data_IF_118948462970
#
_entry.id   IF_118948462970
#
_cell.length_a   1.000
_cell.length_b   1.000
_cell.length_c   1.000
_cell.angle_alpha   90.00
_cell.angle_beta   90.00
_cell.angle_gamma   90.00
#
_symmetry.space_group_name_H-M   'P 1'
#
loop_
_entity.id
_entity.type
_entity.pdbx_description
1 polymer ?
#
# COMPACT_ATOMS: atom_id res chain seq x y z
N UNK A 1 -41.65 9.68 -41.36
CA UNK A 1 -41.19 8.89 -40.37
C UNK A 1 -39.63 8.56 -40.61
N UNK A 2 -39.06 9.03 -39.52
CA UNK A 2 -37.57 8.80 -38.76
C UNK A 2 -37.42 7.68 -38.53
N UNK A 3 -36.37 6.77 -38.70
CA UNK A 3 -36.08 5.46 -38.71
C UNK A 3 -35.14 5.88 -37.00
N UNK A 4 -35.96 5.17 -36.12
CA UNK A 4 -34.69 4.89 -34.82
C UNK A 4 -34.02 3.81 -35.40
N UNK A 5 -32.56 4.83 -35.55
CA UNK A 5 -31.55 4.03 -35.60
C UNK A 5 -31.07 3.36 -34.23
N UNK A 6 -30.69 2.07 -33.77
CA UNK A 6 -30.69 1.70 -32.79
C UNK A 6 -29.20 1.31 -32.99
N UNK A 7 -28.84 2.02 -31.89
CA UNK A 7 -27.57 2.23 -31.92
C UNK A 7 -26.79 1.13 -30.97
N UNK A 8 -26.60 -0.11 -32.19
CA UNK A 8 -25.87 -1.40 -31.34
C UNK A 8 -24.80 -1.21 -29.95
N UNK A 9 -25.49 -1.69 -28.63
CA UNK A 9 -24.75 -1.74 -27.58
C UNK A 9 -23.66 -2.16 -27.35
N UNK A 10 -22.66 -1.23 -27.24
CA UNK A 10 -21.16 -1.80 -26.48
C UNK A 10 -21.50 -3.29 -26.31
N UNK A 11 -20.81 -4.35 -27.27
CA UNK A 11 -20.92 -5.84 -26.60
C UNK A 11 -19.85 -5.59 -24.82
N UNK A 12 -20.54 -5.71 -23.75
CA UNK A 12 -19.68 -6.20 -22.44
C UNK A 12 -18.48 -7.25 -22.32
N UNK A 13 -17.68 -6.84 -22.17
CA UNK A 13 -16.71 -7.70 -22.07
C UNK A 13 -16.86 -8.59 -20.76
N UNK A 14 -17.40 -9.49 -20.62
CA UNK A 14 -18.14 -10.25 -19.71
C UNK A 14 -17.86 -11.66 -19.51
N UNK A 15 -17.20 -12.15 -18.58
CA UNK A 15 -17.33 -13.73 -18.32
C UNK A 15 -18.30 -14.34 -17.58
N UNK A 16 -18.88 -15.65 -18.54
CA UNK A 16 -19.56 -16.28 -18.55
C UNK A 16 -19.70 -17.59 -17.21
N UNK A 17 -20.53 -16.94 -15.77
CA UNK A 17 -20.53 -17.43 -14.71
C UNK A 17 -21.32 -18.82 -14.62
N UNK A 18 -21.42 -20.18 -13.91
CA UNK A 18 -22.40 -20.83 -13.87
C UNK A 18 -22.55 -21.43 -12.00
N UNK A 19 -23.05 -21.13 -11.46
CA UNK A 19 -22.87 -21.47 -10.13
C UNK A 19 -24.43 -21.76 -9.59
N UNK A 20 -25.08 -22.68 -8.49
CA UNK A 20 -25.54 -22.82 -7.98
C UNK A 20 -25.90 -21.85 -7.26
N UNK A 21 -27.39 -21.13 -6.81
CA UNK A 21 -27.67 -20.30 -5.47
C UNK A 21 -28.56 -21.08 -4.85
N UNK A 22 -28.57 -20.72 -3.67
CA UNK A 22 -29.51 -21.47 -2.83
C UNK A 22 -30.60 -21.13 -3.20
N UNK A 23 -32.01 -21.52 -3.33
CA UNK A 23 -33.07 -20.74 -3.75
C UNK A 23 -33.55 -19.90 -2.78
N UNK A 24 -33.80 -19.69 -1.76
CA UNK A 24 -33.89 -18.32 -0.83
C UNK A 24 -33.09 -17.33 -1.25
N UNK A 25 -31.96 -17.20 -1.19
CA UNK A 25 -31.35 -15.94 -1.65
C UNK A 25 -31.13 -15.59 -3.24
N UNK A 26 -31.93 -16.61 -4.08
CA UNK A 26 -31.90 -16.34 -5.83
C UNK A 26 -33.70 -15.44 -5.43
N UNK A 27 -34.68 -16.22 -4.80
CA UNK A 27 -35.79 -15.34 -4.62
C UNK A 27 -35.58 -13.93 -3.60
N UNK A 28 -34.77 -13.90 -3.32
CA UNK A 28 -34.62 -12.50 -2.40
C UNK A 28 -34.30 -11.06 -3.69
N UNK A 29 -33.02 -12.13 -4.31
CA UNK A 29 -32.93 -11.06 -6.01
C UNK A 29 -33.48 -11.06 -6.59
N UNK A 30 -34.52 -12.01 -7.14
CA UNK A 30 -35.61 -11.67 -7.93
C UNK A 30 -36.60 -10.27 -7.22
N UNK A 31 -36.66 -10.72 -6.23
CA UNK A 31 -37.87 -9.39 -5.53
C UNK A 31 -36.79 -8.27 -5.95
N UNK A 32 -35.98 -7.82 -5.63
CA UNK A 32 -34.71 -7.05 -5.62
C UNK A 32 -34.57 -6.16 -6.52
N UNK A 33 -34.62 -7.32 -7.72
CA UNK A 33 -34.51 -6.79 -9.68
C UNK A 33 -35.60 -6.11 -9.82
N UNK A 34 -36.56 -6.82 -9.11
CA UNK A 34 -38.40 -6.34 -9.67
C UNK A 34 -38.69 -4.68 -9.10
N UNK A 35 -38.05 -4.63 -7.56
CA UNK A 35 -38.11 -3.37 -6.52
C UNK A 35 -37.27 -2.27 -7.51
N UNK A 36 -36.36 -2.35 -7.91
CA UNK A 36 -35.68 -1.72 -8.63
C UNK A 36 -35.92 -1.39 -10.35
N UNK A 37 -37.11 -2.33 -10.67
CA UNK A 37 -37.02 -2.11 -12.46
C UNK A 37 -35.99 -2.84 -13.16
N UNK A 38 -34.91 -3.75 -12.80
CA UNK A 38 -33.72 -4.08 -13.30
C UNK A 38 -34.10 -5.40 -13.86
N UNK A 39 -33.09 -5.57 -14.86
CA UNK A 39 -32.98 -7.03 -15.01
C UNK A 39 -31.93 -7.66 -13.71
N UNK A 40 -31.94 -8.89 -13.55
CA UNK A 40 -31.63 -9.92 -12.67
C UNK A 40 -30.12 -9.89 -12.63
N UNK A 41 -29.48 -10.20 -13.62
CA UNK A 41 -28.04 -10.12 -13.93
C UNK A 41 -27.30 -8.64 -13.59
N UNK A 42 -28.06 -7.05 -13.71
CA UNK A 42 -27.43 -5.98 -13.55
C UNK A 42 -28.17 -5.95 -12.28
N UNK A 43 -29.21 -6.55 -11.46
CA UNK A 43 -29.10 -6.16 -10.25
C UNK A 43 -27.99 -7.33 -8.92
N UNK A 44 -27.42 -8.42 -9.47
CA UNK A 44 -26.68 -9.05 -9.44
C UNK A 44 -25.59 -8.06 -9.48
N UNK A 45 -24.73 -8.09 -10.44
CA UNK A 45 -23.52 -6.87 -10.46
C UNK A 45 -22.87 -6.40 -9.83
N UNK A 46 -24.27 -5.21 -9.56
CA UNK A 46 -24.09 -4.05 -8.78
C UNK A 46 -24.41 -4.49 -7.29
N UNK A 47 -25.03 -5.48 -6.36
CA UNK A 47 -25.19 -5.88 -5.33
C UNK A 47 -23.45 -7.01 -5.20
N UNK A 48 -22.80 -7.38 -6.09
CA UNK A 48 -21.33 -7.76 -6.11
C UNK A 48 -20.28 -6.68 -6.00
N UNK A 49 -20.63 -5.79 -6.84
CA UNK A 49 -19.69 -4.70 -7.40
C UNK A 49 -20.00 -3.75 -5.61
N UNK A 50 -20.78 -3.26 -5.08
CA UNK A 50 -21.13 -2.77 -4.06
C UNK A 50 -20.52 -3.71 -2.83
N UNK A 51 -20.27 -4.83 -2.58
CA UNK A 51 -19.72 -5.78 -1.40
C UNK A 51 -18.45 -6.16 -1.64
N UNK A 52 -17.84 -6.13 -3.24
CA UNK A 52 -16.60 -6.22 -3.33
C UNK A 52 -15.89 -5.21 -2.95
N UNK A 53 -16.23 -3.41 -3.57
CA UNK A 53 -15.89 -2.30 -3.46
C UNK A 53 -15.41 -1.96 -1.61
N UNK A 54 -16.54 -2.27 -1.25
CA UNK A 54 -16.47 -2.30 0.59
C UNK A 54 -15.92 -3.41 1.54
N UNK A 55 -15.56 -4.47 1.10
CA UNK A 55 -14.54 -5.59 1.31
C UNK A 55 -13.04 -5.18 1.26
N UNK A 56 -12.69 -4.49 -0.49
CA UNK A 56 -11.46 -4.08 -0.57
C UNK A 56 -11.06 -2.62 0.12
N UNK A 57 -12.04 -2.23 0.16
CA UNK A 57 -11.72 -0.86 1.23
C UNK A 57 -11.22 -0.88 2.91
N UNK A 58 -12.23 -2.26 2.82
CA UNK A 58 -11.82 -2.49 4.79
C UNK A 58 -10.50 -3.60 4.58
N UNK A 59 -10.27 -3.76 3.38
CA UNK A 59 -8.38 -4.93 3.53
C UNK A 59 -7.33 -3.17 3.48
N UNK A 60 -8.14 -2.69 2.57
CA UNK A 60 -7.03 -1.35 2.25
C UNK A 60 -6.72 -0.35 3.78
N UNK A 61 -7.85 -0.43 4.17
CA UNK A 61 -7.98 -0.11 5.50
C UNK A 61 -6.66 -0.42 7.24
N UNK A 62 -6.63 -2.55 6.70
CA UNK A 62 -6.02 -2.62 7.55
C UNK A 62 -4.43 -2.85 7.12
N UNK A 63 -3.72 -2.01 7.87
CA UNK A 63 -2.08 -2.31 8.14
C UNK A 63 -2.08 -3.90 9.12
N UNK A 64 -1.06 -4.38 7.80
CA UNK A 64 -0.59 -5.87 8.17
C UNK A 64 1.10 -5.60 8.29
N UNK A 65 1.91 -6.56 8.93
CA UNK A 65 3.09 -6.47 8.86
C UNK A 65 3.36 -7.61 7.89
N UNK A 66 4.63 -7.45 7.27
CA UNK A 66 5.59 -8.69 5.98
C UNK A 66 6.62 -9.24 7.37
N UNK A 67 6.70 -10.43 7.90
CA UNK A 67 7.34 -11.02 8.67
C UNK A 67 8.87 -10.94 8.19
N UNK A 68 8.53 -11.35 6.48
CA UNK A 68 9.73 -11.49 6.14
C UNK A 68 10.48 -10.98 5.64
N UNK A 69 10.46 -9.52 4.85
CA UNK A 69 10.43 -8.55 4.95
C UNK A 69 10.36 -6.98 5.45
N UNK A 70 9.85 -7.28 6.42
CA UNK A 70 10.02 -6.36 7.79
C UNK A 70 9.26 -4.65 7.13
N UNK A 71 8.13 -4.84 6.64
CA UNK A 71 7.41 -4.14 5.97
C UNK A 71 5.84 -3.83 6.26
N UNK A 72 5.44 -2.74 6.41
CA UNK A 72 4.71 -2.41 6.56
C UNK A 72 3.63 -2.63 5.21
N UNK A 73 2.53 -2.91 5.28
CA UNK A 73 1.74 -3.06 3.82
C UNK A 73 0.41 -2.90 4.57
N UNK A 74 -0.39 -2.15 3.58
CA UNK A 74 -2.15 -2.19 3.24
C UNK A 74 -2.12 -3.29 2.24
N UNK A 75 -3.19 -3.74 3.12
CA UNK A 75 -3.64 -5.09 2.37
C UNK A 75 -3.44 -6.58 2.82
N UNK A 76 -3.56 -7.40 1.48
CA UNK A 76 -3.20 -9.09 1.79
C UNK A 76 -1.91 -9.43 1.28
N UNK A 77 -0.98 -8.99 0.76
CA UNK A 77 -0.21 -9.69 -0.04
C UNK A 77 0.89 -8.32 0.40
N UNK A 78 1.93 -8.79 0.67
CA UNK A 78 3.42 -8.32 0.26
C UNK A 78 3.84 -7.40 -1.19
N UNK A 79 4.29 -6.32 -1.17
CA UNK A 79 4.37 -5.88 -2.52
C UNK A 79 6.07 -6.52 -2.68
N UNK A 80 6.87 -6.67 -1.21
CA UNK A 80 8.17 -6.73 -2.22
C UNK A 80 8.84 -8.53 -1.99
N UNK A 81 8.15 -9.45 -1.48
CA UNK A 81 8.29 -10.82 -1.61
C UNK A 81 6.67 -11.73 -1.89
N UNK A 82 5.97 -10.96 -2.54
CA UNK A 82 4.59 -11.61 -2.95
C UNK A 82 3.68 -12.35 -1.57
N UNK A 83 4.36 -12.31 -0.34
CA UNK A 83 3.73 -13.39 0.71
C UNK A 83 2.54 -12.70 0.78
N UNK A 84 1.17 -13.72 0.78
CA UNK A 84 -0.20 -13.55 1.47
C UNK A 84 -0.20 -13.83 2.88
N UNK A 85 0.68 -14.43 3.63
CA UNK A 85 0.56 -14.40 4.85
C UNK A 85 1.39 -13.71 5.83
N UNK A 86 0.55 -12.38 5.99
CA UNK A 86 0.70 -11.29 6.29
C UNK A 86 0.19 -11.04 7.86
N UNK A 87 0.53 -10.78 9.18
CA UNK A 87 0.57 -10.16 10.39
C UNK A 87 0.12 -8.64 11.04
N UNK A 88 -1.25 -8.99 11.92
CA UNK A 88 -1.42 -7.45 12.52
C UNK A 88 0.10 -7.16 13.13
N UNK A 89 0.52 -5.91 13.14
CA UNK A 89 2.03 -5.42 13.78
C UNK A 89 1.93 -5.65 14.75
N UNK A 90 3.09 -6.08 15.75
CA UNK A 90 3.38 -6.03 17.28
C UNK A 90 3.98 -4.90 17.34
N UNK A 91 3.76 -4.05 18.73
CA UNK A 91 4.41 -2.95 19.25
C UNK A 91 6.00 -3.65 18.95
N UNK A 92 6.58 -4.38 19.00
CA UNK A 92 7.80 -5.06 19.35
C UNK A 92 8.42 -5.52 17.97
N UNK A 93 7.74 -5.33 17.18
CA UNK A 93 7.88 -6.30 15.51
C UNK A 93 9.26 -4.61 15.16
N UNK A 94 10.17 -4.98 14.56
CA UNK A 94 11.19 -4.21 13.93
C UNK A 94 10.13 -3.80 12.16
N UNK A 95 9.93 -2.70 11.96
CA UNK A 95 9.35 -2.41 10.95
C UNK A 95 10.22 -1.35 9.78
N UNK A 96 10.10 -1.86 8.53
CA UNK A 96 11.44 -1.04 7.46
C UNK A 96 10.44 0.65 7.58
N UNK A 97 11.66 1.60 8.38
CA UNK A 97 11.35 3.02 8.22
C UNK A 97 11.54 3.66 6.60
N UNK A 98 12.97 3.49 6.44
CA UNK A 98 13.37 4.15 5.35
C UNK A 98 14.87 3.83 5.12
N UNK A 99 15.37 3.90 4.05
CA UNK A 99 16.66 3.64 3.27
C UNK A 99 17.16 5.55 2.79
N UNK A 100 18.74 5.51 3.38
CA UNK A 100 19.04 6.50 3.82
C UNK A 100 20.38 6.08 2.91
N UNK A 101 21.20 7.37 1.89
CA UNK A 101 22.63 7.56 1.52
C UNK A 101 23.32 7.04 3.02
N UNK A 102 24.50 6.65 3.02
CA UNK A 102 25.76 7.06 4.40
C UNK A 102 25.75 8.43 4.89
N UNK A 103 25.76 9.06 3.68
CA UNK A 103 26.44 10.50 4.37
C UNK A 103 24.66 11.20 5.48
N UNK A 104 23.60 10.64 5.07
CA UNK A 104 22.21 11.18 5.60
C UNK A 104 21.68 10.41 6.68
N UNK A 105 22.68 8.82 6.52
CA UNK A 105 22.67 7.69 7.75
C UNK A 105 22.83 8.06 8.97
N UNK A 106 24.55 9.03 9.15
CA UNK A 106 25.00 9.43 10.59
C UNK A 106 23.24 10.24 11.18
N UNK A 107 22.84 11.33 10.39
CA UNK A 107 22.10 11.97 10.96
C UNK A 107 20.96 11.92 11.50
N UNK A 108 20.14 10.33 10.48
CA UNK A 108 19.16 9.85 10.80
C UNK A 108 19.65 9.46 12.23
N UNK A 109 20.25 8.46 12.38
CA UNK A 109 21.28 7.86 13.49
C UNK A 109 21.02 8.50 15.18
N UNK A 110 21.94 9.72 14.59
CA UNK A 110 21.79 10.62 15.80
C UNK A 110 20.35 10.97 16.89
N UNK A 111 19.59 11.69 15.66
CA UNK A 111 18.11 11.90 15.57
C UNK A 111 17.07 10.81 16.41
N UNK A 112 17.42 9.85 15.70
CA UNK A 112 16.40 8.50 16.51
C UNK A 112 16.89 8.52 17.99
N UNK A 113 19.00 8.00 18.09
CA UNK A 113 19.40 8.20 19.41
C UNK A 113 18.91 9.24 20.36
N UNK A 114 18.35 10.38 20.12
CA UNK A 114 18.63 11.44 21.05
C UNK A 114 16.85 11.50 21.40
N UNK A 115 15.99 10.77 19.67
CA UNK A 115 14.60 10.90 20.60
C UNK A 115 14.18 9.48 21.64
N UNK A 116 15.21 8.78 21.76
CA UNK A 116 15.48 7.44 22.68
C UNK A 116 14.28 6.61 21.69
N UNK A 117 14.68 6.67 20.67
CA UNK A 117 13.91 5.27 19.48
C UNK A 117 14.70 4.35 19.12
N UNK A 118 14.47 2.86 19.30
CA UNK A 118 15.25 1.95 19.20
C UNK A 118 15.11 1.57 18.11
N UNK A 119 16.82 1.38 17.45
CA UNK A 119 16.48 1.24 15.93
C UNK A 119 17.39 0.02 15.46
N UNK A 120 17.29 -0.80 14.27
CA UNK A 120 18.45 -1.44 13.71
C UNK A 120 18.66 -0.82 12.14
N UNK A 121 19.84 -1.32 12.28
CA UNK A 121 20.44 -0.46 10.59
C UNK A 121 21.10 -2.11 9.84
N UNK A 122 20.87 -2.11 8.16
CA UNK A 122 21.10 -2.88 7.25
C UNK A 122 21.96 -2.46 6.46
N UNK A 123 23.13 -2.80 6.20
CA UNK A 123 23.89 -2.17 5.11
C UNK A 123 23.82 -2.77 3.98
N UNK A 124 22.93 -1.90 3.01
CA UNK A 124 22.61 -2.63 1.60
C UNK A 124 23.36 -3.32 0.57
N UNK A 125 24.67 -2.55 0.57
CA UNK A 125 25.62 -3.59 -0.33
C UNK A 125 27.05 -4.45 1.12
N UNK A 126 26.51 -5.18 1.00
CA UNK A 126 27.71 -5.97 2.24
C UNK A 126 29.29 -5.29 2.14
N UNK A 127 30.11 -5.62 3.04
CA UNK A 127 31.53 -4.99 3.28
C UNK A 127 32.07 -5.61 2.39
N UNK A 128 32.01 -6.82 1.28
CA UNK A 128 32.78 -6.90 0.21
C UNK A 128 32.58 -6.04 -1.22
N UNK A 129 31.66 -5.83 -1.04
CA UNK A 129 31.15 -4.75 -2.75
C UNK A 129 31.44 -3.26 -2.36
N UNK A 130 31.57 -3.01 -0.66
CA UNK A 130 31.79 -1.39 -0.28
C UNK A 130 33.79 -1.06 -0.85
N UNK A 131 34.37 -2.61 -0.40
CA UNK A 131 35.69 -2.14 -0.99
C UNK A 131 36.51 -1.80 -2.28
N UNK A 132 35.01 -2.38 -3.29
CA UNK A 132 35.46 -2.43 -4.62
C UNK A 132 34.72 -1.23 -5.03
N UNK A 133 34.29 -0.50 -4.77
CA UNK A 133 32.88 0.59 -5.09
C UNK A 133 33.59 2.09 -4.74
N UNK A 134 33.46 1.77 -3.33
CA UNK A 134 33.63 3.00 -2.56
C UNK A 134 32.53 3.24 -1.70
N UNK A 135 32.71 3.87 -0.50
CA UNK A 135 32.12 4.16 0.17
C UNK A 135 30.82 5.12 0.03
N UNK A 136 30.39 6.39 -1.03
CA UNK A 136 30.05 7.10 -1.92
C UNK A 136 28.47 6.43 -2.01
N UNK A 137 28.37 4.78 -2.78
CA UNK A 137 27.12 3.96 -2.90
C UNK A 137 26.09 3.54 -1.80
N UNK A 138 27.26 3.80 -0.74
CA UNK A 138 26.05 2.22 0.30
C UNK A 138 25.01 3.29 1.03
N UNK A 139 24.01 2.68 0.99
CA UNK A 139 22.73 2.80 1.48
C UNK A 139 22.78 2.02 2.55
N UNK A 140 21.76 2.86 3.76
CA UNK A 140 22.02 1.88 4.80
C UNK A 140 20.20 2.21 5.04
N UNK A 141 19.32 0.39 5.14
CA UNK A 141 18.29 0.19 5.50
C UNK A 141 17.92 1.08 7.25
N UNK A 142 16.92 1.45 7.85
CA UNK A 142 16.14 1.39 8.83
C UNK A 142 15.24 0.99 9.10
N UNK A 143 15.37 0.35 10.47
CA UNK A 143 14.21 -0.70 11.18
C UNK A 143 14.02 0.18 12.54
N UNK A 144 12.79 0.52 12.84
CA UNK A 144 12.58 0.84 14.23
C UNK A 144 11.21 0.30 14.99
N UNK A 145 11.29 -0.43 16.06
CA UNK A 145 9.98 -1.02 16.40
C UNK A 145 8.86 -0.13 16.29
N UNK A 146 7.32 -1.22 15.67
CA UNK A 146 5.87 -0.55 15.32
C UNK A 146 5.81 0.94 16.29
N UNK A 147 6.37 -0.03 17.82
CA UNK A 147 5.53 1.23 18.50
C UNK A 147 5.73 2.72 18.37
N UNK A 148 7.38 2.42 18.12
CA UNK A 148 7.65 4.16 17.74
C UNK A 148 7.62 4.46 16.27
N UNK A 149 7.19 3.55 14.78
CA UNK A 149 6.92 3.85 14.08
C UNK A 149 6.56 5.43 13.44
N UNK A 150 5.19 5.80 13.70
CA UNK A 150 4.62 7.00 13.68
C UNK A 150 5.93 8.27 13.68
N UNK A 151 5.87 8.07 14.78
CA UNK A 151 7.38 9.24 15.50
C UNK A 151 8.34 8.97 14.72
N UNK A 152 9.16 8.02 14.15
CA UNK A 152 10.45 7.97 13.54
C UNK A 152 10.11 9.03 12.18
N UNK A 153 8.92 8.08 11.48
CA UNK A 153 8.17 8.64 10.22
C UNK A 153 8.59 10.01 10.05
N UNK A 154 7.47 10.39 11.41
CA UNK A 154 7.27 12.17 11.39
C UNK A 154 9.03 12.69 11.37
N UNK A 155 9.58 12.46 12.25
CA UNK A 155 10.84 12.52 12.59
C UNK A 155 12.16 12.77 11.28
N UNK A 156 11.66 12.04 10.27
CA UNK A 156 12.36 11.38 9.07
C UNK A 156 11.78 12.18 8.06
N UNK A 157 10.63 12.95 8.13
CA UNK A 157 9.95 13.69 7.37
C UNK A 157 10.36 15.11 7.48
N UNK A 158 10.54 15.35 8.77
CA UNK A 158 11.05 16.80 9.11
C UNK A 158 12.32 16.76 8.89
N UNK A 159 13.43 16.31 9.45
CA UNK A 159 14.49 16.25 9.01
C UNK A 159 15.03 16.55 7.97
N UNK A 160 14.11 15.80 6.62
CA UNK A 160 14.64 15.80 5.23
C UNK A 160 13.61 16.67 4.25
N UNK A 161 12.52 16.92 4.71
CA UNK A 161 11.29 17.52 3.95
C UNK A 161 11.74 19.04 4.40
N UNK A 162 12.59 19.48 5.38
CA UNK A 162 12.89 20.98 5.48
C UNK A 162 14.33 21.06 4.23
N UNK A 163 14.90 20.48 3.60
CA UNK A 163 16.38 20.20 3.22
C UNK A 163 15.82 20.82 1.29
N UNK A 164 14.75 20.56 1.20
CA UNK A 164 14.28 20.60 -0.44
C UNK A 164 13.47 22.10 -0.93
N UNK A 165 13.71 23.48 0.30
CA UNK A 165 13.36 24.77 0.02
C UNK A 165 15.09 25.14 -0.02
N UNK A 166 15.80 24.91 -1.06
CA UNK A 166 16.84 26.29 -1.31
C UNK A 166 16.72 26.39 -2.76
N UNK A 167 15.29 27.58 -3.29
CA UNK A 167 15.20 28.35 -4.56
C UNK A 167 16.42 28.52 -4.50
N UNK A 168 17.72 28.57 -5.60
CA UNK A 168 18.42 29.47 -6.12
C UNK A 168 17.14 31.04 -6.46
N UNK A 169 17.88 31.90 -5.95
CA UNK A 169 17.84 33.51 -6.28
C UNK A 169 18.28 33.45 -7.19
N UNK A 170 18.99 33.51 -8.43
CA UNK A 170 19.45 34.09 -9.89
C UNK A 170 19.10 36.10 -9.58
N UNK A 171 20.32 36.23 -8.72
CA UNK A 171 20.54 37.62 -9.21
C UNK A 171 21.26 38.11 -10.53
N UNK A 172 19.99 38.84 -10.41
CA UNK A 172 20.25 39.45 -12.33
C UNK A 172 20.43 40.89 -11.62
N UNK A 173 21.49 41.24 -12.18
CA UNK A 173 22.24 42.38 -12.41
C UNK A 173 22.85 42.49 -13.66
#
# INVERSE_FOLDING_TARGET
>A
MKGDELMPRKKKDGRFINYYIDRNIFERLERYADDKGQQMTAALERILEEHLDRYEAELASLQNYCPNCHVLVQGTRCPVCDKKWLEPPKSEDYCFLVEKEIIWAGVLEDCLRQNEIPYLTQNVLGAGLTAKMGSMMESVKFFVRYAYYEKAKLLDEELFSAGAVVEHEEDES
#
